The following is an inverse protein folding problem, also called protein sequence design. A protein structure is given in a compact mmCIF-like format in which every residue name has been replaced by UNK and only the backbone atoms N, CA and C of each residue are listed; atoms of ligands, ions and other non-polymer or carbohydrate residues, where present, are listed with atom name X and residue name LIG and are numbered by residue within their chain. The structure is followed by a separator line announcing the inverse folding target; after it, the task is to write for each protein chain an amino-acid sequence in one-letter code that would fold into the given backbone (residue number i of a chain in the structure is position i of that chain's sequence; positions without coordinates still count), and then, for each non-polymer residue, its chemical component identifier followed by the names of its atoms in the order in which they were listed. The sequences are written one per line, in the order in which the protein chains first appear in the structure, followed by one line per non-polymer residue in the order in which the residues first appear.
data_IF_905555732727
#
_entry.id   IF_905555732727
#
_cell.length_a   1.000
_cell.length_b   1.000
_cell.length_c   1.000
_cell.angle_alpha   90.00
_cell.angle_beta   90.00
_cell.angle_gamma   90.00
#
_symmetry.space_group_name_H-M   'P 1'
#
loop_
_entity.id
_entity.type
_entity.pdbx_description
1 polymer ?
#
# COMPACT_ATOMS: atom_id res chain seq x y z
N UNK A 1 -16.61 -12.11 21.12
CA UNK A 1 -15.49 -11.22 20.51
C UNK A 1 -16.15 -10.39 19.19
N UNK A 2 -16.29 -9.21 19.16
CA UNK A 2 -16.79 -8.59 17.93
C UNK A 2 -15.17 -8.72 17.11
N UNK A 3 -15.49 -9.20 15.81
CA UNK A 3 -14.59 -9.23 14.74
C UNK A 3 -14.40 -7.91 14.57
N UNK A 4 -12.93 -7.92 13.69
CA UNK A 4 -12.69 -6.27 13.05
C UNK A 4 -13.03 -6.72 11.88
N UNK A 5 -13.24 -6.96 11.27
CA UNK A 5 -13.49 -7.91 9.75
C UNK A 5 -14.57 -8.48 9.51
N UNK A 6 -15.62 -8.34 8.99
CA UNK A 6 -17.12 -8.69 9.03
C UNK A 6 -17.99 -9.53 7.89
N UNK A 7 -17.80 -10.15 6.97
CA UNK A 7 -18.39 -10.53 5.91
C UNK A 7 -17.73 -9.59 4.75
N UNK A 8 -16.13 -9.70 4.52
CA UNK A 8 -16.04 -8.66 3.60
C UNK A 8 -15.66 -10.04 2.60
N UNK A 9 -16.24 -9.63 1.49
CA UNK A 9 -16.08 -10.03 -0.09
C UNK A 9 -15.43 -9.08 -0.42
N UNK A 10 -14.12 -9.15 -0.97
CA UNK A 10 -13.22 -8.29 -1.97
C UNK A 10 -12.34 -9.38 -2.86
N UNK A 11 -12.66 -8.62 -4.24
CA UNK A 11 -11.84 -9.52 -5.76
C UNK A 11 -10.69 -8.42 -5.37
N UNK A 12 -9.75 -8.22 -6.00
CA UNK A 12 -8.88 -6.98 -6.42
C UNK A 12 -8.27 -7.85 -7.48
N UNK A 13 -8.48 -7.33 -8.65
CA UNK A 13 -7.78 -7.63 -10.14
C UNK A 13 -6.42 -7.47 -10.34
N UNK A 14 -5.52 -8.11 -10.76
CA UNK A 14 -4.02 -8.53 -11.39
C UNK A 14 -3.93 -6.81 -12.34
N UNK A 15 -3.07 -6.39 -11.86
CA UNK A 15 -2.47 -5.16 -12.90
C UNK A 15 -3.83 -3.97 -12.01
N UNK A 16 -4.46 -3.65 -11.38
CA UNK A 16 -5.17 -2.53 -10.88
C UNK A 16 -4.50 -2.33 -9.90
N UNK A 17 -5.04 -0.46 -9.82
CA UNK A 17 -4.53 0.26 -8.42
C UNK A 17 -5.96 0.35 -7.33
N UNK A 18 -6.19 -0.09 -6.48
CA UNK A 18 -7.10 0.40 -5.74
C UNK A 18 -7.10 0.96 -4.05
N UNK A 19 -7.44 1.71 -4.06
CA UNK A 19 -7.73 2.64 -2.71
C UNK A 19 -8.79 2.25 -1.86
N UNK A 20 -8.33 1.66 -0.64
CA UNK A 20 -8.96 1.56 0.60
C UNK A 20 -9.00 2.48 1.38
N UNK A 21 -10.21 3.32 1.70
CA UNK A 21 -10.60 4.26 2.77
C UNK A 21 -11.40 3.68 3.46
N UNK A 22 -11.69 4.20 4.47
CA UNK A 22 -12.23 4.13 5.86
C UNK A 22 -11.70 5.52 6.76
N UNK A 23 -12.37 5.39 8.23
CA UNK A 23 -12.08 6.17 9.26
C UNK A 23 -11.36 5.14 10.53
N UNK A 24 -10.96 5.95 11.37
CA UNK A 24 -9.89 5.24 11.72
C UNK A 24 -10.38 3.93 12.95
N UNK A 25 -10.42 2.59 12.63
CA UNK A 25 -10.27 1.37 13.37
C UNK A 25 -11.75 1.09 12.25
N UNK A 26 -11.85 1.60 11.41
CA UNK A 26 -12.90 0.85 10.26
C UNK A 26 -12.15 -0.55 9.72
N UNK A 27 -11.01 -1.09 10.22
CA UNK A 27 -10.94 -2.24 9.66
C UNK A 27 -9.31 -2.62 8.34
N UNK A 28 -9.34 -1.29 8.32
CA UNK A 28 -8.08 -1.09 7.03
C UNK A 28 -6.77 -1.74 6.73
N UNK A 29 -6.05 -1.82 8.09
CA UNK A 29 -4.98 -2.23 8.26
C UNK A 29 -4.97 -3.61 8.70
N UNK A 30 -6.03 -3.47 9.23
CA UNK A 30 -6.20 -5.75 9.35
C UNK A 30 -6.06 -5.98 7.79
N UNK A 31 -7.11 -5.70 7.32
CA UNK A 31 -7.81 -6.64 5.61
C UNK A 31 -5.98 -6.09 5.06
N UNK A 32 -5.44 -4.97 4.97
CA UNK A 32 -3.89 -5.00 4.61
C UNK A 32 -2.59 -5.98 4.98
N UNK A 33 -3.19 -6.17 6.05
CA UNK A 33 -2.17 -7.21 6.93
C UNK A 33 -2.62 -8.89 6.59
N UNK A 34 -3.56 -9.35 5.93
CA UNK A 34 -4.15 -10.13 5.22
C UNK A 34 -3.80 -10.48 3.85
N UNK A 35 -3.62 -9.29 3.09
CA UNK A 35 -3.21 -9.79 1.78
C UNK A 35 -1.63 -10.13 1.73
N UNK A 36 -0.88 -10.03 2.37
CA UNK A 36 0.60 -10.74 2.85
C UNK A 36 0.45 -11.93 4.12
N UNK A 37 -0.65 -12.58 4.10
CA UNK A 37 -0.32 -13.21 5.18
C UNK A 37 0.08 -13.06 6.63
N UNK A 38 0.38 -11.70 7.24
CA UNK A 38 1.05 -11.39 8.34
C UNK A 38 -0.33 -11.76 9.07
N UNK A 39 -1.73 -11.38 8.86
CA UNK A 39 -2.68 -11.86 10.15
C UNK A 39 -3.47 -12.83 8.83
N UNK A 40 -4.06 -13.74 9.44
CA UNK A 40 -4.82 -14.75 8.77
C UNK A 40 -6.31 -14.77 9.69
N UNK A 41 -7.24 -15.00 8.96
CA UNK A 41 -8.93 -14.85 8.87
C UNK A 41 -8.99 -15.49 9.82
N UNK A 42 -10.04 -15.31 10.84
CA UNK A 42 -10.33 -16.29 11.82
C UNK A 42 -11.43 -16.90 11.20
N UNK A 43 -12.34 -16.57 9.91
CA UNK A 43 -13.05 -16.99 9.63
C UNK A 43 -13.26 -16.77 8.13
N UNK A 44 -13.94 -17.49 7.58
CA UNK A 44 -13.86 -17.46 5.66
C UNK A 44 -13.00 -17.55 5.30
N UNK A 45 -12.36 -17.49 3.85
CA UNK A 45 -10.90 -17.23 3.56
C UNK A 45 -10.16 -16.63 2.94
N UNK A 46 -8.43 -16.25 2.48
CA UNK A 46 -8.26 -15.56 1.63
C UNK A 46 -7.16 -15.84 0.72
N UNK A 47 -7.22 -15.69 -0.42
CA UNK A 47 -6.69 -16.09 -1.29
C UNK A 47 -5.76 -15.13 -2.35
N UNK A 48 -4.49 -15.80 -2.48
CA UNK A 48 -3.54 -14.87 -3.03
C UNK A 48 -3.37 -15.81 -4.19
N UNK A 49 -3.63 -14.94 -5.47
CA UNK A 49 -3.99 -15.94 -6.80
C UNK A 49 -4.58 -17.69 -6.39
N UNK A 50 -3.85 -18.65 -6.93
CA UNK A 50 -3.97 -19.70 -6.23
C UNK A 50 -4.05 -20.30 -4.54
N UNK A 51 -3.01 -19.57 -4.03
CA UNK A 51 -2.42 -19.67 -2.96
C UNK A 51 -3.78 -19.25 -1.68
N UNK A 52 -3.93 -20.32 -0.96
CA UNK A 52 -4.93 -20.21 0.68
C UNK A 52 -3.68 -19.58 1.37
N UNK A 53 -4.12 -18.38 2.06
CA UNK A 53 -2.99 -17.48 3.14
C UNK A 53 -3.31 -18.73 4.27
N UNK A 54 -4.28 -19.69 4.18
CA UNK A 54 -4.20 -20.48 5.33
C UNK A 54 -3.17 -21.56 5.46
N UNK A 55 -2.67 -21.98 4.50
CA UNK A 55 -1.79 -22.99 3.94
C UNK A 55 -0.12 -22.64 4.69
N UNK A 56 0.41 -22.76 5.78
CA UNK A 56 1.60 -22.28 6.04
C UNK A 56 2.61 -22.86 5.29
N UNK A 57 2.41 -23.54 4.17
CA UNK A 57 3.86 -24.21 3.01
C UNK A 57 3.65 -22.98 1.77
N UNK A 58 2.73 -22.20 1.97
CA UNK A 58 3.17 -21.29 1.00
C UNK A 58 3.22 -19.67 0.97
N UNK A 59 3.49 -19.45 2.65
CA UNK A 59 3.19 -18.30 2.98
C UNK A 59 4.93 -17.79 2.51
N UNK A 60 5.62 -18.26 1.60
CA UNK A 60 6.82 -17.54 1.35
C UNK A 60 6.38 -17.78 0.13
N UNK A 61 5.77 -17.86 -0.62
CA UNK A 61 5.60 -17.77 -1.89
C UNK A 61 4.13 -16.23 -2.17
N UNK A 62 3.61 -16.33 -0.93
CA UNK A 62 2.71 -14.94 -0.92
C UNK A 62 3.37 -14.29 -1.11
N UNK A 63 4.28 -14.04 0.45
CA UNK A 63 5.39 -12.88 0.97
C UNK A 63 6.21 -12.43 -0.26
N UNK A 64 6.62 -13.35 -1.12
CA UNK A 64 7.34 -12.90 -2.03
C UNK A 64 6.85 -12.05 -3.24
N UNK A 65 4.84 -12.40 -3.71
CA UNK A 65 4.18 -11.61 -4.34
C UNK A 65 3.59 -10.85 -3.54
N UNK A 66 3.43 -10.35 -2.94
CA UNK A 66 2.90 -9.50 -1.95
C UNK A 66 3.72 -8.95 -1.13
N UNK A 67 4.47 -7.76 -1.51
CA UNK A 67 5.14 -6.90 -0.91
C UNK A 67 4.34 -5.41 -0.40
N UNK A 68 4.68 -5.56 1.22
CA UNK A 68 3.74 -4.69 1.77
C UNK A 68 4.57 -3.51 2.68
N UNK A 69 4.57 -2.46 2.32
CA UNK A 69 4.91 -1.03 3.58
C UNK A 69 4.07 -0.52 4.36
N UNK A 70 4.34 -0.43 5.67
CA UNK A 70 3.93 0.13 6.84
C UNK A 70 4.11 1.24 7.13
N UNK A 71 2.94 1.86 7.89
CA UNK A 71 3.15 3.25 8.22
C UNK A 71 3.71 3.72 8.96
N UNK A 72 4.83 3.37 9.51
CA UNK A 72 5.97 3.64 10.49
C UNK A 72 6.88 3.12 10.09
N UNK A 73 7.67 3.54 9.21
CA UNK A 73 8.93 2.79 8.49
C UNK A 73 10.11 2.25 9.54
N UNK A 74 10.28 2.29 10.99
CA UNK A 74 11.32 2.17 11.71
C UNK A 74 10.77 0.83 12.41
N UNK A 75 9.49 0.24 12.03
CA UNK A 75 9.01 -1.04 12.41
C UNK A 75 9.89 -2.20 10.61
N UNK A 76 10.07 -1.54 9.81
CA UNK A 76 10.30 -2.52 8.57
C UNK A 76 11.80 -2.01 8.37
N UNK A 77 12.37 -1.46 8.95
CA UNK A 77 13.93 -0.78 8.45
C UNK A 77 14.52 -1.83 10.09
N UNK A 78 15.59 -2.55 9.02
CA UNK A 78 16.18 -3.41 10.23
C UNK A 78 17.59 -3.56 10.12
N UNK A 79 18.67 -2.81 9.13
CA UNK A 79 19.90 -2.85 8.58
C UNK A 79 20.53 -1.42 9.27
N UNK A 80 21.93 -1.86 9.29
CA UNK A 80 22.73 -0.79 9.87
C UNK A 80 23.05 0.60 8.35
N UNK A 81 22.75 0.07 7.67
CA UNK A 81 23.22 1.14 5.99
C UNK A 81 21.73 0.49 4.92
N UNK A 82 21.56 1.85 4.61
CA UNK A 82 20.63 2.20 3.25
C UNK A 82 20.60 0.90 2.60
N UNK A 83 21.29 0.71 1.73
CA UNK A 83 21.63 -0.33 0.47
C UNK A 83 21.99 -1.84 1.31
N UNK A 84 21.87 -1.76 2.22
CA UNK A 84 22.01 -3.28 2.85
C UNK A 84 20.59 -3.62 3.55
N UNK A 85 19.56 -2.68 4.41
CA UNK A 85 18.64 -2.77 4.19
C UNK A 85 17.57 -3.39 3.09
N UNK A 86 17.81 -2.24 2.08
CA UNK A 86 17.11 -2.40 0.61
C UNK A 86 17.65 -4.14 -0.06
N UNK A 87 18.39 -4.40 0.50
CA UNK A 87 19.40 -6.20 -0.12
C UNK A 87 18.82 -6.92 0.39
N UNK A 88 18.09 -6.96 1.84
CA UNK A 88 17.62 -7.37 2.56
C UNK A 88 16.72 -8.62 2.48
N UNK A 89 15.92 -8.32 1.94
CA UNK A 89 14.74 -8.44 1.10
C UNK A 89 14.48 -9.80 0.14
N UNK A 90 15.54 -9.11 -1.02
CA UNK A 90 16.24 -10.17 -1.91
C UNK A 90 17.30 -11.19 -1.91
N UNK A 91 17.88 -10.96 -0.79
CA UNK A 91 18.82 -11.91 -0.58
C UNK A 91 18.25 -13.03 0.31
N UNK A 92 17.15 -12.60 1.47
CA UNK A 92 16.20 -13.97 1.73
C UNK A 92 15.77 -14.84 1.13
N UNK A 93 15.40 -14.34 -0.56
CA UNK A 93 14.99 -15.34 -2.03
C UNK A 93 15.39 -15.62 -2.48
N UNK A 94 17.13 -15.74 -2.24
CA UNK A 94 18.16 -16.08 -2.81
C UNK A 94 18.57 -15.96 -3.99
N UNK A 95 18.73 -14.67 -4.64
CA UNK A 95 18.50 -13.93 -5.33
C UNK A 95 20.18 -13.74 -5.50
N UNK A 96 20.88 -14.06 -7.31
CA UNK A 96 21.98 -13.34 -7.06
C UNK A 96 22.67 -12.20 -6.50
N UNK A 97 24.20 -11.93 -6.49
CA UNK A 97 24.22 -10.87 -5.79
C UNK A 97 24.65 -9.96 -7.01
N UNK A 98 24.47 -10.28 -7.98
CA UNK A 98 24.87 -8.69 -9.03
C UNK A 98 23.42 -8.96 -9.47
N UNK A 99 22.26 -9.48 -9.43
CA UNK A 99 21.32 -9.09 -9.42
C UNK A 99 20.34 -8.41 -8.52
N UNK A 100 20.96 -8.59 -7.19
CA UNK A 100 20.71 -8.03 -5.79
C UNK A 100 20.87 -6.65 -6.02
N UNK A 101 22.15 -6.10 -6.65
CA UNK A 101 22.61 -5.42 -6.67
C UNK A 101 22.15 -4.40 -7.76
N UNK A 102 21.77 -4.51 -8.84
CA UNK A 102 20.61 -4.34 -10.05
C UNK A 102 19.51 -3.71 -9.38
N UNK A 103 19.32 -4.68 -9.02
CA UNK A 103 17.31 -4.81 -8.07
C UNK A 103 17.41 -2.90 -6.91
N UNK A 104 18.72 -3.23 -5.95
CA UNK A 104 18.87 -2.06 -5.00
C UNK A 104 19.09 -1.13 -5.53
N UNK A 105 19.81 -0.96 -6.81
CA UNK A 105 20.18 0.78 -7.07
C UNK A 105 18.86 0.70 -7.82
N UNK A 106 17.94 0.27 -8.58
CA UNK A 106 16.99 0.66 -9.48
C UNK A 106 16.35 1.14 -8.19
N UNK A 107 15.65 0.06 -7.00
CA UNK A 107 14.90 0.67 -6.12
C UNK A 107 15.48 1.78 -5.72
N UNK A 108 16.39 2.10 -5.45
CA UNK A 108 16.53 3.75 -4.71
C UNK A 108 16.72 4.77 -5.11
N UNK A 109 16.92 4.53 -6.69
CA UNK A 109 16.96 5.34 -7.76
C UNK A 109 14.95 5.90 -8.17
N UNK A 110 14.65 5.13 -7.82
CA UNK A 110 12.67 5.06 -7.98
C UNK A 110 12.27 5.84 -7.10
N UNK A 111 12.80 6.19 -6.12
CA UNK A 111 12.62 6.38 -4.48
C UNK A 111 13.01 7.84 -4.65
N UNK A 112 14.56 7.99 -5.31
CA UNK A 112 15.32 9.23 -5.52
C UNK A 112 15.99 9.47 -4.07
N UNK A 113 16.59 8.00 -3.85
CA UNK A 113 17.18 7.83 -2.63
C UNK A 113 19.10 7.53 -2.93
N UNK A 114 19.02 7.77 -4.04
CA UNK A 114 20.67 7.04 -4.74
C UNK A 114 21.86 7.81 -4.31
N UNK A 115 21.60 9.13 -3.41
CA UNK A 115 22.21 9.47 -2.70
C UNK A 115 22.72 9.26 -1.31
N UNK A 116 21.83 8.60 -0.57
CA UNK A 116 21.55 7.95 0.67
C UNK A 116 21.98 6.13 0.82
N UNK A 117 22.57 6.09 -0.41
CA UNK A 117 23.01 4.56 0.00
C UNK A 117 23.43 3.82 0.68
N UNK A 118 24.56 4.53 0.75
CA UNK A 118 25.86 3.96 2.21
C UNK A 118 25.56 4.44 3.69
N UNK A 119 24.02 5.67 3.40
CA UNK A 119 23.78 6.01 4.66
C UNK A 119 23.39 5.15 6.20
N UNK A 120 23.32 5.77 7.18
CA UNK A 120 22.60 5.04 7.97
C UNK A 120 21.36 5.24 8.34
N UNK A 121 20.08 4.34 8.63
CA UNK A 121 18.94 4.91 8.52
C UNK A 121 18.16 5.56 9.74
N UNK A 122 19.01 5.79 11.02
CA UNK A 122 18.65 6.18 11.93
C UNK A 122 19.03 7.91 11.79
N UNK A 123 20.13 7.95 10.72
CA UNK A 123 20.35 9.40 10.23
C UNK A 123 19.42 9.97 9.41
N UNK A 124 18.83 9.40 8.95
CA UNK A 124 17.31 9.51 7.98
C UNK A 124 16.22 10.80 8.01
N UNK A 125 15.53 11.66 7.81
CA UNK A 125 14.47 12.16 8.04
C UNK A 125 13.23 10.85 8.14
N UNK A 126 12.00 11.40 9.11
CA UNK A 126 10.79 10.25 8.78
C UNK A 126 10.57 9.62 7.60
N UNK A 127 10.49 10.99 6.42
CA UNK A 127 10.42 10.53 4.97
C UNK A 127 11.05 10.11 4.15
N UNK A 128 12.82 10.20 4.47
CA UNK A 128 13.38 9.54 3.97
C UNK A 128 13.71 8.15 4.28
N UNK A 129 13.55 7.76 5.47
CA UNK A 129 13.21 6.54 6.00
C UNK A 129 12.05 5.73 5.49
N UNK A 130 10.79 6.04 5.08
CA UNK A 130 9.41 5.71 4.99
C UNK A 130 9.77 5.28 2.95
N UNK A 131 10.75 6.12 2.34
CA UNK A 131 11.29 6.01 1.12
C UNK A 131 12.18 5.08 0.75
N UNK A 132 13.02 4.41 1.97
CA UNK A 132 13.74 3.25 2.02
C UNK A 132 12.94 1.85 2.09
N UNK A 133 12.27 2.07 3.01
CA UNK A 133 11.41 1.08 3.10
C UNK A 133 11.04 0.68 2.13
N UNK A 134 9.99 1.55 1.33
CA UNK A 134 9.81 1.66 -0.01
C UNK A 134 10.53 0.74 -0.72
N UNK A 135 11.75 1.13 -1.35
CA UNK A 135 12.65 0.96 -1.68
C UNK A 135 12.92 -0.35 -1.51
N UNK A 136 13.23 -1.13 -0.27
CA UNK A 136 12.98 -2.54 0.52
C UNK A 136 12.22 -3.46 -0.16
N UNK A 137 11.00 -3.00 -0.40
CA UNK A 137 9.78 -3.62 -0.74
C UNK A 137 9.53 -3.77 -2.34
N UNK A 138 10.30 -2.61 -2.65
CA UNK A 138 10.21 -2.19 -4.74
C UNK A 138 11.43 -3.66 -5.21
N UNK A 139 12.57 -3.34 -4.25
CA UNK A 139 13.73 -4.52 -5.13
C UNK A 139 13.30 -6.20 -4.64
N UNK A 140 12.30 -6.60 -4.26
CA UNK A 140 11.69 -7.61 -4.49
C UNK A 140 10.75 -8.31 -6.07
N UNK A 141 10.66 -6.98 -6.65
CA UNK A 141 9.96 -6.91 -7.57
C UNK A 141 8.37 -7.65 -7.71
N UNK A 142 8.16 -7.37 -6.42
CA UNK A 142 6.54 -8.13 -5.97
C UNK A 142 5.56 -7.98 -7.51
N UNK A 143 4.26 -8.49 -7.38
CA UNK A 143 3.42 -8.43 -8.38
C UNK A 143 2.29 -7.44 -7.73
N UNK A 144 2.24 -7.60 -6.29
CA UNK A 144 1.33 -6.89 -5.62
C UNK A 144 2.08 -6.20 -4.69
N UNK A 145 2.22 -4.52 -4.19
CA UNK A 145 2.30 -3.60 -3.11
C UNK A 145 1.17 -3.49 -2.76
N UNK A 146 1.03 -3.45 -1.61
CA UNK A 146 -0.03 -2.83 -0.40
C UNK A 146 1.02 -1.61 0.19
N UNK A 147 0.45 -0.58 0.40
CA UNK A 147 1.19 0.68 0.96
C UNK A 147 -0.18 0.97 2.30
N UNK A 148 0.43 0.68 2.99
CA UNK A 148 -0.47 0.71 4.77
C UNK A 148 -0.21 2.16 5.13
N UNK A 149 -0.88 3.01 4.48
CA UNK A 149 -1.02 4.49 4.61
C UNK A 149 0.52 4.41 4.63
N UNK A 150 1.11 4.46 4.00
CA UNK A 150 2.75 4.54 3.67
C UNK A 150 3.37 5.99 2.97
N UNK A 151 2.44 6.88 2.72
CA UNK A 151 2.80 8.48 1.99
C UNK A 151 2.33 9.06 3.67
N UNK A 152 1.95 8.86 4.50
CA UNK A 152 1.16 9.67 5.88
C UNK A 152 2.57 10.59 6.40
N UNK A 153 3.32 10.37 6.22
CA UNK A 153 4.98 10.49 6.82
C UNK A 153 5.61 11.75 5.74
N UNK A 154 5.44 11.49 4.48
CA UNK A 154 5.86 11.95 3.49
C UNK A 154 5.29 13.45 3.30
N UNK A 155 6.43 14.55 3.19
CA UNK A 155 5.61 15.71 2.46
C UNK A 155 4.92 15.59 0.81
N UNK A 156 4.73 16.91 0.82
CA UNK A 156 3.63 16.64 -0.21
C UNK A 156 4.81 16.05 -1.82
N UNK A 157 5.82 16.93 -1.84
CA UNK A 157 6.65 16.47 -2.97
C UNK A 157 7.26 14.87 -2.83
N UNK A 158 7.81 14.25 -1.78
CA UNK A 158 7.80 13.39 -1.92
C UNK A 158 6.77 12.02 -1.59
N UNK A 159 5.28 12.31 -1.46
CA UNK A 159 4.21 11.96 -1.86
C UNK A 159 4.01 12.07 -3.21
N UNK A 160 3.89 12.81 -3.70
CA UNK A 160 3.59 12.19 -5.18
C UNK A 160 5.03 11.81 -5.96
N UNK A 161 6.00 11.75 -5.78
CA UNK A 161 7.76 11.08 -6.36
C UNK A 161 7.14 9.65 -5.98
N UNK A 162 6.19 9.27 -5.20
CA UNK A 162 6.43 7.65 -4.35
C UNK A 162 5.30 7.54 -5.68
N UNK A 163 4.17 7.97 -5.18
CA UNK A 163 2.80 7.99 -5.88
C UNK A 163 3.15 7.94 -7.58
N UNK A 164 3.85 8.80 -8.61
CA UNK A 164 4.26 8.43 -9.68
C UNK A 164 5.38 6.90 -10.02
N UNK A 165 5.96 6.75 -8.91
CA UNK A 165 6.90 5.63 -9.17
C UNK A 165 5.72 4.46 -9.25
N UNK A 166 4.63 4.35 -8.08
CA UNK A 166 4.19 3.49 -8.12
C UNK A 166 2.57 3.26 -9.16
N UNK A 167 2.62 3.92 -10.08
CA UNK A 167 2.19 4.55 -11.10
C UNK A 167 2.69 3.99 -12.81
N UNK A 168 3.91 4.25 -12.34
CA UNK A 168 4.71 4.14 -13.68
C UNK A 168 4.60 2.41 -13.19
N UNK A 169 5.21 1.84 -12.77
CA UNK A 169 5.68 0.36 -12.13
C UNK A 169 4.25 0.01 -12.10
N UNK A 170 3.06 0.08 -12.03
CA UNK A 170 1.73 0.03 -12.46
C UNK A 170 2.01 -0.50 -13.51
N UNK A 171 1.71 0.69 -14.58
CA UNK A 171 1.84 0.67 -15.97
C UNK A 171 2.42 -0.07 -16.64
N UNK A 172 3.91 0.06 -16.54
CA UNK A 172 4.92 -0.55 -17.39
C UNK A 172 5.33 -2.04 -16.96
N UNK A 173 4.94 -2.30 -15.48
CA UNK A 173 4.99 -4.05 -15.20
C UNK A 173 4.14 -4.61 -15.13
N UNK A 174 3.05 -3.80 -14.84
CA UNK A 174 1.51 -4.77 -14.40
C UNK A 174 1.18 -4.85 -13.29
N UNK A 175 2.21 -4.44 -12.24
CA UNK A 175 2.00 -4.68 -11.02
C UNK A 175 1.09 -4.25 -10.24
N UNK A 176 -0.22 -4.82 -9.57
CA UNK A 176 -1.00 -4.54 -8.40
C UNK A 176 -0.70 -3.74 -7.71
N UNK A 177 -1.85 -2.61 -7.04
CA UNK A 177 -1.05 -1.99 -5.97
C UNK A 177 -2.56 -1.42 -5.09
N UNK A 178 -2.15 -1.82 -3.75
CA UNK A 178 -3.41 -1.86 -2.91
C UNK A 178 -2.82 -0.29 -1.89
N UNK A 179 -3.84 0.50 -2.28
CA UNK A 179 -3.68 1.72 -1.32
C UNK A 179 -4.66 1.84 -0.03
N UNK A 180 -3.95 1.36 1.06
CA UNK A 180 -4.44 2.13 2.43
C UNK A 180 -4.18 3.78 2.66
N UNK A 181 -5.16 4.24 2.64
CA UNK A 181 -5.16 5.74 2.52
C UNK A 181 -6.23 6.60 3.47
N UNK A 182 -6.12 8.08 3.91
CA UNK A 182 -7.60 8.50 4.01
C UNK A 182 -6.80 9.91 3.16
N UNK A 183 -6.20 9.68 2.42
CA UNK A 183 -5.90 11.08 1.22
C UNK A 183 -6.84 10.82 0.13
N UNK A 184 -7.62 11.87 -0.02
CA UNK A 184 -8.68 11.46 -1.42
C UNK A 184 -8.08 12.10 -2.53
N UNK A 185 -7.39 12.42 -2.96
CA UNK A 185 -6.23 13.03 -3.70
C UNK A 185 -5.29 11.57 -4.53
N UNK A 186 -4.83 10.55 -3.09
CA UNK A 186 -4.74 9.23 -3.41
C UNK A 186 -5.34 8.64 -4.26
N UNK A 187 -6.63 8.17 -3.80
CA UNK A 187 -8.00 7.47 -4.02
C UNK A 187 -8.46 8.22 -5.47
N UNK A 188 -8.31 9.37 -5.77
CA UNK A 188 -8.83 9.88 -7.16
C UNK A 188 -7.83 8.93 -7.88
N UNK A 189 -6.29 9.07 -7.71
CA UNK A 189 -5.71 8.35 -8.57
C UNK A 189 -5.47 6.61 -9.11
N UNK A 190 -6.36 6.04 -7.96
CA UNK A 190 -6.87 4.63 -8.45
C UNK A 190 -8.06 4.32 -9.46
N UNK A 191 -8.16 3.30 -9.89
CA UNK A 191 -8.76 2.55 -10.55
C UNK A 191 -10.54 2.21 -10.05
N UNK A 192 -9.64 1.65 -8.86
CA UNK A 192 -11.25 1.32 -7.85
C UNK A 192 -11.16 2.08 -6.46
N UNK A 193 -12.45 2.21 -5.99
CA UNK A 193 -12.09 2.71 -4.30
C UNK A 193 -12.98 1.71 -3.74
N UNK A 194 -12.52 1.17 -2.37
CA UNK A 194 -13.42 0.12 -1.39
C UNK A 194 -13.35 0.98 -0.08
N UNK A 195 -14.42 1.20 0.02
CA UNK A 195 -14.81 2.14 1.85
C UNK A 195 -15.23 0.82 2.44
N UNK A 196 -14.34 0.98 3.55
CA UNK A 196 -14.64 0.39 4.68
C UNK A 196 -15.56 1.31 5.80
N UNK A 197 -16.22 0.68 6.32
CA UNK A 197 -16.97 0.96 7.46
C UNK A 197 -17.79 -0.02 8.61
N UNK A 198 -16.93 0.46 9.82
CA UNK A 198 -17.35 -0.70 10.71
C UNK A 198 -16.92 -2.22 10.43
N UNK A 199 -15.81 -2.69 9.87
CA UNK A 199 -15.13 -3.86 9.01
C UNK A 199 -15.94 -4.48 8.33
N UNK A 200 -16.58 -3.58 8.06
CA UNK A 200 -17.96 -4.56 6.08
C UNK A 200 -17.10 -3.42 4.80
N UNK A 201 -17.51 -4.02 4.15
CA UNK A 201 -17.37 -3.01 2.51
C UNK A 201 -18.51 -2.14 2.44
N UNK A 202 -18.58 -0.83 2.39
CA UNK A 202 -19.71 0.09 2.64
C UNK A 202 -19.75 0.11 1.22
N UNK A 203 -18.80 0.62 0.61
CA UNK A 203 -19.42 1.44 -0.66
C UNK A 203 -18.21 0.67 -1.68
N UNK A 204 -18.04 0.61 -2.69
CA UNK A 204 -16.94 -0.15 -3.77
C UNK A 204 -17.44 0.36 -5.30
N UNK A 205 -16.67 1.15 -6.03
CA UNK A 205 -16.83 1.21 -7.08
C UNK A 205 -15.48 2.84 -7.95
N UNK A 206 -16.13 2.99 -9.15
CA UNK A 206 -14.57 3.82 -9.64
C UNK A 206 -14.72 5.12 -8.80
N UNK A 207 -13.60 5.49 -8.38
CA UNK A 207 -13.60 7.03 -7.53
C UNK A 207 -14.42 8.02 -7.66
N UNK A 208 -14.95 8.40 -9.14
CA UNK A 208 -16.02 9.29 -9.59
C UNK A 208 -16.78 8.76 -8.83
N UNK A 209 -17.73 7.65 -9.04
CA UNK A 209 -18.85 7.41 -8.31
C UNK A 209 -18.87 7.18 -6.98
N UNK A 210 -17.75 6.70 -6.08
CA UNK A 210 -17.71 6.87 -4.98
C UNK A 210 -17.87 8.82 -4.68
N UNK A 211 -17.18 8.94 -5.18
CA UNK A 211 -17.00 10.47 -4.86
C UNK A 211 -18.07 11.53 -5.00
N UNK A 212 -18.91 10.87 -5.93
CA UNK A 212 -20.57 11.91 -6.07
C UNK A 212 -21.39 11.18 -4.57
N UNK A 213 -21.10 10.09 -3.36
CA UNK A 213 -22.17 10.03 -2.88
C UNK A 213 -21.25 10.51 -1.51
N UNK A 214 -21.29 11.76 -1.69
CA UNK A 214 -21.09 12.95 -0.76
C UNK A 214 -21.67 12.87 0.65
N UNK A 215 -22.95 12.80 0.57
CA UNK A 215 -23.68 12.53 1.60
C UNK A 215 -23.27 11.67 2.75
N UNK A 216 -23.04 10.20 2.11
CA UNK A 216 -22.88 9.02 2.49
C UNK A 216 -21.66 8.47 3.29
N UNK A 217 -20.57 9.36 2.25
CA UNK A 217 -19.07 9.53 2.81
C UNK A 217 -19.24 10.13 4.21
N UNK A 218 -20.15 11.52 4.15
CA UNK A 218 -19.99 12.31 5.15
C UNK A 218 -20.37 12.18 6.18
N UNK A 219 -21.74 10.95 6.55
CA UNK A 219 -22.33 10.10 7.34
C UNK A 219 -21.57 9.17 8.41
N UNK A 220 -20.11 8.68 7.10
CA UNK A 220 -19.05 7.61 7.92
C UNK A 220 -18.21 8.52 8.73
N UNK A 221 -18.03 9.99 8.17
CA UNK A 221 -16.67 10.75 8.65
C UNK A 221 -15.68 10.96 8.20
N UNK A 222 -15.92 10.57 6.46
CA UNK A 222 -14.87 10.63 5.28
C UNK A 222 -15.48 12.14 5.16
N UNK A 223 -14.44 12.44 4.24
CA UNK A 223 -14.63 13.55 3.16
C UNK A 223 -14.26 13.22 2.08
N UNK A 224 -14.61 14.25 0.90
CA UNK A 224 -14.27 14.16 -0.67
C UNK A 224 -13.50 14.81 -1.09
N UNK A 225 -12.81 14.89 -2.08
CA UNK A 225 -12.08 15.63 -2.77
C UNK A 225 -12.28 17.11 -2.54
N UNK A 226 -11.23 17.83 -2.91
CA UNK A 226 -12.13 19.62 -2.46
C UNK A 226 -12.31 20.00 -3.87
N UNK A 227 -12.45 19.62 -4.84
CA UNK A 227 -12.36 19.92 -6.06
C UNK A 227 -14.43 19.34 -6.29
N UNK A 228 -14.56 18.18 -5.39
CA UNK A 228 -15.79 17.69 -5.27
C UNK A 228 -16.71 18.29 -4.07
N UNK A 229 -16.32 18.90 -3.23
CA UNK A 229 -16.64 19.29 -2.09
C UNK A 229 -17.04 20.56 -2.51
N UNK A 230 -16.21 21.56 -3.25
CA UNK A 230 -16.75 22.90 -3.94
C UNK A 230 -17.77 22.37 -4.89
N UNK A 231 -17.67 21.77 -5.67
CA UNK A 231 -18.94 21.85 -6.87
C UNK A 231 -20.04 21.26 -5.89
N UNK A 232 -20.40 20.29 -4.81
CA UNK A 232 -21.41 19.77 -4.06
C UNK A 232 -22.18 21.19 -3.57
N UNK A 233 -20.95 21.65 -2.22
CA UNK A 233 -21.34 23.08 -2.00
C UNK A 233 -22.12 24.42 -2.64
N UNK A 234 -21.43 24.68 -4.07
CA UNK A 234 -22.21 25.40 -5.16
C UNK A 234 -23.59 25.19 -5.50
N UNK A 235 -23.93 23.86 -5.51
CA UNK A 235 -25.26 23.18 -6.03
C UNK A 235 -26.18 23.22 -4.78
N UNK A 236 -25.87 23.61 -3.44
CA UNK A 236 -26.44 23.94 -2.65
C UNK A 236 -27.52 24.87 -2.27
N UNK A 237 -26.53 26.03 -2.87
CA UNK A 237 -26.68 27.53 -3.04
C UNK A 237 -27.62 27.86 -3.93
#
# INVERSE_FOLDING_TARGET
RVPVLDHVNLTIEKGSIVAVLGHNGSGKSTLAKQFNAVYLPSGGKMWVEQFDTANEAVLLEIRRRVGMVFQNPDNQIVANVVEEDVAFAPENLGVSTEEIRRRVDDALAAVGMSDFTRHAPHLLSGGQKQRVAIAGVLAMEPECIVLDEATAMLDPRGRRDVLDTVRRLNRDKGMTVVMITHHMDEAELADRVVVLNHGQVYLDGAPKEIFQQVEQLRSIGLTVPETVKLLYDLHQE
#
